data_IF_084651683681
#
_entry.id   IF_084651683681
#
_cell.length_a   1.000
_cell.length_b   1.000
_cell.length_c   1.000
_cell.angle_alpha   90.00
_cell.angle_beta   90.00
_cell.angle_gamma   90.00
#
_symmetry.space_group_name_H-M   'P 1'
#
loop_
_entity.id
_entity.type
_entity.pdbx_description
1 polymer ?
#
# COMPACT_ATOMS: atom_id res chain seq x y z
N UNK A 1 16.92 -4.72 -5.61
CA UNK A 1 17.91 -4.90 -6.73
C UNK A 1 18.65 -6.17 -6.87
N UNK A 2 19.10 -6.98 -7.07
CA UNK A 2 19.64 -8.22 -6.71
C UNK A 2 20.62 -8.37 -6.13
N UNK A 3 21.58 -7.50 -5.84
CA UNK A 3 22.71 -7.53 -5.37
C UNK A 3 22.68 -6.10 -4.05
N UNK A 4 21.99 -5.21 -4.69
CA UNK A 4 21.15 -4.06 -3.84
C UNK A 4 19.87 -4.46 -2.36
N UNK A 5 20.62 -5.07 -1.62
CA UNK A 5 19.40 -5.44 -0.96
C UNK A 5 19.41 -4.65 0.43
N UNK A 6 17.83 -4.27 0.55
CA UNK A 6 17.70 -3.82 1.81
C UNK A 6 16.83 -4.41 2.32
N UNK A 7 16.27 -3.89 4.00
CA UNK A 7 15.43 -4.67 4.43
C UNK A 7 13.77 -3.52 3.88
N UNK A 8 12.57 -4.76 3.23
CA UNK A 8 11.67 -3.35 2.88
C UNK A 8 11.12 -2.55 4.20
N UNK A 9 11.31 -2.63 5.19
CA UNK A 9 10.39 -1.68 5.39
C UNK A 9 11.50 -0.21 5.38
N UNK A 10 12.35 -0.21 5.00
CA UNK A 10 13.43 1.10 4.52
C UNK A 10 12.75 1.78 3.88
N UNK A 11 12.34 1.26 2.74
CA UNK A 11 11.42 1.55 1.59
C UNK A 11 10.10 2.12 2.12
N UNK A 12 9.75 1.36 2.83
CA UNK A 12 8.14 1.95 3.60
C UNK A 12 8.64 3.41 4.60
N UNK A 13 9.25 3.24 5.12
CA UNK A 13 10.05 4.34 5.96
C UNK A 13 9.99 5.83 5.12
N UNK A 14 10.71 5.34 3.87
CA UNK A 14 11.01 6.51 2.93
C UNK A 14 9.50 7.15 2.16
N UNK A 15 8.66 6.08 1.78
CA UNK A 15 7.56 6.52 1.59
C UNK A 15 6.58 7.04 2.39
N UNK A 16 6.76 7.37 3.51
CA UNK A 16 6.01 7.89 4.23
C UNK A 16 5.40 7.34 5.71
N UNK A 17 6.23 5.87 5.77
CA UNK A 17 5.51 5.29 7.34
C UNK A 17 7.13 5.26 8.26
N UNK A 18 6.96 6.54 8.80
CA UNK A 18 8.26 7.18 9.29
C UNK A 18 8.31 6.13 10.89
N UNK A 19 7.03 5.47 11.76
CA UNK A 19 7.78 4.69 12.68
C UNK A 19 7.53 3.57 12.77
N UNK A 20 8.13 2.58 13.35
CA UNK A 20 7.86 1.28 13.48
C UNK A 20 6.30 0.94 13.73
N UNK A 21 6.05 1.62 14.33
CA UNK A 21 4.00 1.27 14.45
C UNK A 21 3.68 1.90 13.67
N UNK A 22 3.48 2.67 12.89
CA UNK A 22 2.99 3.22 11.62
C UNK A 22 3.41 2.14 10.56
N UNK A 23 4.14 1.48 10.59
CA UNK A 23 4.46 0.66 9.84
C UNK A 23 3.50 -1.07 9.98
N UNK A 24 3.86 -1.51 11.05
CA UNK A 24 2.96 -2.41 11.59
C UNK A 24 1.51 -2.21 11.65
N UNK A 25 0.86 -1.00 11.91
CA UNK A 25 -0.90 -0.51 12.09
C UNK A 25 -1.09 -0.73 10.12
N UNK A 26 -0.16 -0.25 9.28
CA UNK A 26 -0.80 -0.49 8.12
C UNK A 26 -0.18 -1.47 7.78
N UNK A 27 1.02 -2.54 7.78
CA UNK A 27 1.16 -3.95 6.97
C UNK A 27 0.54 -4.82 7.70
N UNK A 28 -0.03 -4.96 9.17
CA UNK A 28 -0.30 -5.86 10.23
C UNK A 28 1.14 -6.48 10.70
N UNK A 29 0.66 -7.11 12.22
CA UNK A 29 1.92 -7.47 13.17
C UNK A 29 2.12 -9.05 12.70
N UNK A 30 2.58 -9.23 11.51
CA UNK A 30 3.73 -10.68 10.97
C UNK A 30 4.79 -10.71 11.66
N UNK A 31 4.83 -11.91 12.41
CA UNK A 31 6.23 -11.82 13.13
C UNK A 31 7.26 -11.71 11.75
N UNK A 32 7.40 -12.28 10.34
CA UNK A 32 8.34 -11.94 9.76
C UNK A 32 8.68 -10.60 8.96
N UNK A 33 7.42 -9.47 9.19
CA UNK A 33 6.94 -8.65 9.13
C UNK A 33 8.53 -7.33 10.19
N UNK A 34 7.95 -8.11 11.58
CA UNK A 34 8.63 -7.49 13.14
C UNK A 34 10.07 -8.08 12.65
N UNK A 35 10.35 -9.07 12.74
CA UNK A 35 11.31 -9.49 12.62
C UNK A 35 12.50 -8.96 11.40
N UNK A 36 11.70 -8.21 9.97
CA UNK A 36 12.19 -7.44 8.99
C UNK A 36 12.28 -5.93 9.31
N UNK A 37 11.71 -5.37 10.71
CA UNK A 37 11.94 -3.97 11.02
C UNK A 37 13.16 -4.08 12.19
N UNK A 38 12.95 -5.30 12.82
CA UNK A 38 14.68 -5.36 13.75
C UNK A 38 15.63 -5.37 13.14
N UNK A 39 16.30 -6.02 12.15
CA UNK A 39 16.94 -5.54 11.28
C UNK A 39 17.59 -4.21 9.97
N UNK A 40 16.12 -3.65 10.24
CA UNK A 40 16.38 -2.10 9.76
C UNK A 40 17.34 -1.77 10.99
N UNK A 41 17.99 -0.69 10.69
CA UNK A 41 19.34 0.51 11.40
C UNK A 41 18.22 1.77 11.01
N UNK A 42 17.28 2.03 10.07
CA UNK A 42 16.72 3.39 10.16
C UNK A 42 15.66 3.76 11.11
N UNK A 43 15.05 4.76 11.47
CA UNK A 43 14.10 5.23 12.97
C UNK A 43 13.19 6.10 11.93
N UNK A 44 13.68 7.22 10.94
CA UNK A 44 13.05 8.09 10.55
C UNK A 44 13.01 7.79 8.93
N UNK A 45 11.95 9.03 8.69
CA UNK A 45 11.82 8.73 6.73
C UNK A 45 13.34 9.22 6.22
N UNK A 46 13.94 10.35 6.74
CA UNK A 46 15.04 11.23 6.14
C UNK A 46 16.10 10.09 6.45
N UNK A 47 16.55 9.09 7.40
CA UNK A 47 17.56 8.34 7.50
C UNK A 47 17.16 7.07 5.98
N UNK A 48 16.10 6.70 6.45
CA UNK A 48 15.69 5.43 5.73
C UNK A 48 15.64 5.87 3.68
N UNK A 49 15.43 7.16 3.63
CA UNK A 49 16.00 7.64 2.22
C UNK A 49 17.65 7.97 2.16
N UNK A 50 17.92 8.43 2.80
CA UNK A 50 19.79 8.57 3.14
C UNK A 50 20.32 6.66 2.97
N UNK A 51 19.74 5.85 3.36
CA UNK A 51 20.05 4.98 3.58
C UNK A 51 20.43 3.93 1.77
N UNK A 52 18.46 4.42 1.54
CA UNK A 52 18.46 3.71 0.23
C UNK A 52 19.00 5.07 -0.98
N UNK A 53 19.60 5.55 -0.81
CA UNK A 53 20.74 6.83 -1.74
C UNK A 53 21.90 6.15 -1.33
N UNK A 54 22.70 5.63 -0.47
CA UNK A 54 23.94 5.24 -0.20
C UNK A 54 24.03 3.96 -1.15
N UNK A 55 22.95 3.51 -0.96
CA UNK A 55 22.87 1.89 -1.63
C UNK A 55 22.71 1.75 -2.76
N UNK A 56 21.87 3.16 -3.63
CA UNK A 56 22.32 2.97 -5.11
C UNK A 56 22.99 3.67 -5.63
N UNK A 57 23.53 4.84 -4.78
CA UNK A 57 24.41 5.78 -5.38
C UNK A 57 25.84 5.88 -4.71
N UNK A 58 26.59 4.38 -4.43
CA UNK A 58 27.78 4.39 -3.85
C UNK A 58 29.20 5.29 -4.35
N UNK A 59 29.74 6.44 -2.98
CA UNK A 59 30.51 7.16 -3.25
C UNK A 59 29.91 8.29 -3.24
N UNK A 60 28.90 8.60 -3.60
CA UNK A 60 28.02 10.57 -3.53
C UNK A 60 27.81 10.72 -2.53
N UNK A 61 28.08 11.45 -1.63
CA UNK A 61 27.87 12.29 -0.09
C UNK A 61 25.88 11.97 -0.71
N UNK A 62 25.63 11.49 0.10
CA UNK A 62 23.61 11.21 0.58
C UNK A 62 23.83 12.94 1.20
N UNK A 63 22.30 13.60 0.13
CA UNK A 63 21.43 14.49 0.99
C UNK A 63 19.75 14.13 0.95
N UNK A 64 19.05 14.74 1.75
CA UNK A 64 17.84 14.21 1.92
C UNK A 64 17.01 14.77 0.57
N UNK A 65 17.71 15.99 0.08
CA UNK A 65 17.02 16.53 -1.15
C UNK A 65 17.40 15.65 -2.22
N UNK A 66 18.39 15.01 -2.52
CA UNK A 66 19.19 14.01 -3.67
C UNK A 66 17.96 12.63 -3.42
N UNK A 67 18.32 12.35 -2.19
CA UNK A 67 17.63 10.94 -2.05
C UNK A 67 15.89 11.18 -2.47
N UNK A 68 15.50 11.95 -2.21
CA UNK A 68 13.98 12.53 -2.43
C UNK A 68 13.89 12.20 -4.01
N UNK A 69 14.49 12.99 -4.97
CA UNK A 69 15.14 13.26 -6.32
C UNK A 69 15.40 12.01 -6.75
N UNK A 70 15.84 10.78 -6.15
CA UNK A 70 16.10 9.57 -6.81
C UNK A 70 14.85 8.49 -6.57
N UNK A 71 14.43 8.60 -5.67
CA UNK A 71 12.99 8.22 -5.68
C UNK A 71 12.13 8.49 -6.17
N UNK A 72 11.72 10.07 -6.54
CA UNK A 72 11.04 10.44 -7.64
C UNK A 72 10.77 9.70 -8.78
N UNK A 73 12.14 9.84 -9.40
CA UNK A 73 13.02 9.91 -10.79
C UNK A 73 12.38 8.22 -10.47
N UNK A 74 12.37 7.47 -9.99
CA UNK A 74 12.14 6.06 -9.73
C UNK A 74 11.06 5.75 -10.25
N UNK A 75 10.24 5.92 -9.43
CA UNK A 75 8.87 5.72 -8.61
C UNK A 75 7.67 6.58 -9.59
N UNK A 76 7.70 7.83 -9.43
CA UNK A 76 7.05 9.05 -9.52
C UNK A 76 6.92 9.39 -11.16
N UNK A 77 7.98 9.96 -11.43
CA UNK A 77 8.28 10.81 -12.93
C UNK A 77 7.47 9.88 -13.79
N UNK A 78 6.78 10.32 -14.55
CA UNK A 78 5.85 9.96 -15.78
C UNK A 78 6.55 10.14 -17.19
N UNK A 79 8.27 11.13 -17.13
CA UNK A 79 8.69 10.60 -18.17
C UNK A 79 9.57 9.23 -18.05
N UNK A 80 9.90 8.47 -16.72
CA UNK A 80 11.28 7.81 -16.82
C UNK A 80 10.50 6.34 -16.19
N UNK A 81 9.00 6.90 -15.41
CA UNK A 81 8.17 5.35 -15.34
C UNK A 81 7.07 5.21 -15.93
N UNK A 82 7.03 4.61 -16.81
CA UNK A 82 5.91 4.50 -17.63
C UNK A 82 5.39 3.01 -17.40
N UNK A 83 4.31 2.47 -16.71
CA UNK A 83 3.99 1.08 -16.80
C UNK A 83 3.05 0.40 -17.86
N UNK A 84 2.79 1.66 -18.84
CA UNK A 84 2.24 1.36 -20.17
C UNK A 84 0.66 1.23 -19.86
N UNK A 85 -0.44 1.08 -20.53
CA UNK A 85 -1.88 0.28 -20.57
C UNK A 85 -1.51 -1.02 -20.09
N UNK A 86 -0.61 -1.87 -20.67
CA UNK A 86 -0.62 -3.63 -20.43
C UNK A 86 -0.30 -3.57 -18.82
N UNK A 87 1.14 -2.91 -18.42
CA UNK A 87 1.40 -3.08 -17.17
C UNK A 87 0.57 -2.47 -16.20
N UNK A 88 -0.26 -1.41 -16.67
CA UNK A 88 -1.55 -0.90 -15.51
C UNK A 88 -2.72 -2.09 -15.33
N UNK A 89 -2.99 -2.24 -16.73
CA UNK A 89 -3.74 -3.70 -16.17
C UNK A 89 -3.73 -4.99 -15.32
N UNK A 90 -2.15 -5.69 -15.81
CA UNK A 90 -1.92 -6.38 -15.31
C UNK A 90 -1.97 -6.00 -13.16
N UNK A 91 -1.23 -4.58 -13.10
CA UNK A 91 -1.32 -4.59 -11.88
C UNK A 91 -2.93 -4.53 -11.32
N UNK A 92 -3.54 -3.72 -11.90
CA UNK A 92 -4.75 -4.03 -11.42
C UNK A 92 -5.62 -4.81 -11.54
N UNK A 93 -5.35 -5.94 -12.50
CA UNK A 93 -6.17 -7.41 -12.28
C UNK A 93 -5.41 -8.41 -11.03
N UNK A 94 -4.17 -8.34 -11.13
CA UNK A 94 -3.62 -9.09 -9.73
C UNK A 94 -3.64 -8.48 -8.49
N UNK A 95 -3.72 -7.47 -8.13
CA UNK A 95 -3.71 -6.86 -7.33
C UNK A 95 -5.11 -6.40 -6.82
N UNK A 96 -6.10 -6.60 -7.51
CA UNK A 96 -7.46 -6.12 -7.18
C UNK A 96 -7.82 -7.24 -5.58
N UNK A 97 -8.74 -6.21 -4.92
CA UNK A 97 -8.96 -7.01 -3.39
C UNK A 97 -9.86 -8.07 -3.55
N UNK A 98 -10.96 -7.97 -4.39
CA UNK A 98 -11.90 -8.79 -4.60
C UNK A 98 -11.46 -10.03 -5.02
N UNK A 99 -10.43 -10.57 -5.89
CA UNK A 99 -9.53 -11.61 -5.93
C UNK A 99 -8.84 -12.36 -5.17
N UNK A 100 -8.40 -11.52 -4.24
CA UNK A 100 -7.32 -11.66 -3.10
C UNK A 100 -7.56 -12.40 -2.12
N UNK A 101 -9.62 -11.38 -1.70
CA UNK A 101 -10.33 -11.96 -0.96
C UNK A 101 -11.30 -13.27 -0.78
N UNK A 102 -11.52 -13.26 -2.12
CA UNK A 102 -12.28 -14.52 -2.42
C UNK A 102 -12.04 -16.06 -2.39
N UNK A 103 -13.31 -16.36 -1.34
CA UNK A 103 -12.77 -18.02 -0.55
C UNK A 103 -12.18 -17.86 0.44
N UNK A 104 -11.47 -16.92 1.08
CA UNK A 104 -11.26 -16.55 2.10
C UNK A 104 -11.87 -16.36 3.27
N UNK A 105 -11.51 -16.39 4.47
CA UNK A 105 -12.72 -16.31 6.09
C UNK A 105 -12.28 -14.75 6.31
N UNK A 106 -13.58 -14.70 6.52
CA UNK A 106 -13.45 -12.91 6.89
C UNK A 106 -12.65 -12.91 8.75
N UNK A 107 -12.41 -12.39 9.45
CA UNK A 107 -11.39 -11.89 10.34
C UNK A 107 -12.27 -11.33 11.14
N UNK A 108 -13.14 -10.21 10.69
CA UNK A 108 -13.70 -9.35 11.68
C UNK A 108 -15.03 -9.33 10.25
N UNK A 109 -15.89 -8.64 10.95
CA UNK A 109 -16.98 -7.93 9.91
C UNK A 109 -16.73 -7.03 9.30
N UNK A 110 -16.80 -7.46 8.01
CA UNK A 110 -16.78 -6.29 7.02
C UNK A 110 -17.59 -5.29 6.74
N UNK A 111 -17.41 -4.27 7.15
CA UNK A 111 -18.92 -3.30 6.92
C UNK A 111 -18.88 -2.10 5.80
N UNK A 112 -19.74 -1.96 5.36
CA UNK A 112 -19.91 -0.85 4.74
C UNK A 112 -19.67 0.35 5.46
N UNK A 113 -18.57 1.60 4.75
CA UNK A 113 -18.68 2.59 6.40
C UNK A 113 -19.50 3.36 5.30
N UNK A 114 -20.15 4.02 4.68
CA UNK A 114 -21.20 4.76 4.08
C UNK A 114 -22.23 4.59 4.52
N UNK A 115 -22.51 3.28 4.48
CA UNK A 115 -24.35 2.41 4.65
C UNK A 115 -24.22 2.19 6.07
N UNK A 116 -23.02 1.51 6.65
CA UNK A 116 -23.19 0.36 8.18
C UNK A 116 -24.05 -0.65 7.69
N UNK A 117 -23.55 -1.16 6.24
CA UNK A 117 -24.16 -2.88 6.06
C UNK A 117 -22.96 -3.12 6.49
N UNK A 118 -23.21 -4.49 6.75
CA UNK A 118 -22.20 -5.75 7.06
C UNK A 118 -22.74 -6.87 6.29
N UNK A 119 -21.48 -6.77 4.87
CA UNK A 119 -21.37 -7.51 4.00
C UNK A 119 -21.16 -8.99 4.51
N UNK A 120 -20.35 -9.39 4.79
CA UNK A 120 -19.68 -10.49 5.52
C UNK A 120 -19.44 -10.50 6.74
N UNK A 121 -20.13 -11.62 7.37
CA UNK A 121 -20.22 -11.40 9.10
C UNK A 121 -18.31 -12.28 9.54
N UNK A 122 -18.04 -11.74 10.63
CA UNK A 122 -16.80 -12.82 11.19
C UNK A 122 -16.99 -14.20 10.84
N UNK A 123 -15.27 -15.18 10.60
CA UNK A 123 -15.44 -16.52 10.83
C UNK A 123 -16.81 -17.07 8.95
N UNK A 124 -17.03 -15.71 8.45
CA UNK A 124 -18.08 -16.71 7.16
C UNK A 124 -16.88 -16.75 6.24
N UNK A 125 -17.17 -17.51 5.77
CA UNK A 125 -16.37 -17.24 3.98
C UNK A 125 -16.78 -16.65 3.04
N UNK A 126 -15.97 -15.91 2.35
CA UNK A 126 -15.88 -14.46 1.60
C UNK A 126 -16.31 -15.11 0.24
N UNK A 127 -17.58 -15.35 -0.20
CA UNK A 127 -18.04 -15.64 -1.97
C UNK A 127 -17.63 -14.85 -2.78
N UNK A 128 -17.57 -15.33 -3.84
CA UNK A 128 -17.02 -14.18 -5.10
C UNK A 128 -18.08 -13.37 -5.81
N UNK A 129 -19.25 -12.97 -5.19
CA UNK A 129 -20.29 -12.13 -5.45
C UNK A 129 -19.98 -11.20 -4.33
N UNK A 130 -19.77 -11.49 -2.87
CA UNK A 130 -19.24 -10.91 -1.85
C UNK A 130 -17.95 -10.30 -2.02
N UNK A 131 -16.96 -10.74 -2.38
CA UNK A 131 -16.27 -10.30 -2.21
C UNK A 131 -15.63 -8.87 -4.04
N UNK A 132 -16.68 -9.26 -5.03
CA UNK A 132 -16.98 -8.15 -6.15
C UNK A 132 -17.43 -6.92 -5.33
N UNK A 133 -18.63 -7.21 -4.72
CA UNK A 133 -19.39 -6.41 -3.96
C UNK A 133 -18.42 -5.41 -3.16
N UNK A 134 -17.58 -6.12 -2.18
CA UNK A 134 -16.60 -5.49 -1.35
C UNK A 134 -16.24 -4.38 -2.28
N UNK A 135 -15.46 -4.98 -3.13
CA UNK A 135 -14.08 -4.12 -3.93
C UNK A 135 -15.11 -3.02 -4.41
N UNK A 136 -16.25 -2.84 -4.85
CA UNK A 136 -17.35 -2.17 -5.78
C UNK A 136 -17.48 -0.92 -4.38
N UNK A 137 -18.00 -1.38 -3.71
CA UNK A 137 -18.34 -0.20 -2.41
C UNK A 137 -17.29 0.29 -1.94
N UNK A 138 -15.95 -0.08 -2.62
CA UNK A 138 -14.46 0.75 -1.87
C UNK A 138 -14.19 0.78 -0.79
N UNK A 139 -14.13 -0.56 -0.08
CA UNK A 139 -13.72 -1.06 1.01
C UNK A 139 -12.05 -1.49 0.18
N UNK A 140 -11.18 -0.81 0.85
CA UNK A 140 -9.88 -0.95 0.64
C UNK A 140 -8.85 -1.41 1.51
N UNK A 141 -9.28 -2.41 2.28
CA UNK A 141 -8.49 -3.36 3.50
C UNK A 141 -9.66 -4.23 3.74
N UNK A 142 -9.17 -5.43 4.30
CA UNK A 142 -9.80 -6.44 4.63
C UNK A 142 -9.11 -7.29 5.28
N UNK A 143 -9.48 -7.66 6.28
CA UNK A 143 -8.37 -8.70 7.31
C UNK A 143 -9.48 -9.84 7.20
N UNK A 144 -8.44 -11.04 6.67
CA UNK A 144 -9.10 -12.70 6.59
C UNK A 144 -8.18 -13.38 7.31
N UNK A 145 -8.29 -14.31 7.57
CA UNK A 145 -7.68 -15.42 8.35
C UNK A 145 -7.44 -16.59 7.40
N UNK A 146 -6.15 -17.11 7.44
CA UNK A 146 -5.40 -17.83 6.76
C UNK A 146 -4.45 -18.79 7.65
N UNK A 147 -4.44 -19.79 8.12
CA UNK A 147 -3.81 -20.89 8.90
C UNK A 147 -3.72 -20.27 10.02
N UNK A 148 -4.69 -19.65 10.50
CA UNK A 148 -4.76 -19.71 12.09
C UNK A 148 -4.11 -18.00 12.56
N UNK A 149 -4.07 -17.43 10.99
CA UNK A 149 -3.59 -16.04 10.95
C UNK A 149 -4.05 -15.37 10.42
N UNK A 150 -4.30 -13.64 11.08
CA UNK A 150 -5.04 -12.83 10.52
C UNK A 150 -4.17 -12.03 9.69
N UNK A 151 -4.15 -11.63 8.14
CA UNK A 151 -3.16 -11.06 7.14
C UNK A 151 -4.44 -10.04 6.65
N UNK A 152 -3.74 -8.77 6.71
CA UNK A 152 -4.69 -7.76 5.97
C UNK A 152 -4.26 -7.76 4.47
N UNK A 153 -5.48 -7.90 3.78
CA UNK A 153 -5.22 -7.87 1.91
C UNK A 153 -5.48 -6.32 1.95
N UNK A 154 -4.99 -5.52 1.15
CA UNK A 154 -5.16 -3.91 0.75
C UNK A 154 -4.86 -3.91 -0.68
N UNK A 155 -6.17 -3.06 -1.12
CA UNK A 155 -6.84 -3.13 -2.53
C UNK A 155 -5.76 -1.94 -2.95
N UNK A 156 -5.94 -1.74 -4.52
CA UNK A 156 -5.62 -0.79 -5.16
C UNK A 156 -6.29 0.45 -6.31
N UNK A 157 -8.06 -0.08 -6.27
CA UNK A 157 -8.96 0.55 -6.88
C UNK A 157 -9.34 1.67 -6.20
N UNK A 158 -9.03 2.03 -5.28
CA UNK A 158 -9.47 3.42 -4.66
C UNK A 158 -8.37 4.48 -3.80
N UNK A 159 -8.15 5.09 -3.73
CA UNK A 159 -6.77 6.45 -3.63
C UNK A 159 -8.21 7.49 -3.03
N UNK A 160 -6.65 8.51 -2.47
CA UNK A 160 -6.98 9.21 -2.10
C UNK A 160 -6.56 9.86 -2.95
N UNK A 161 -7.08 10.78 -3.48
CA UNK A 161 -7.85 12.49 -5.08
C UNK A 161 -6.35 12.97 -4.11
N UNK A 162 -6.14 13.63 -3.09
CA UNK A 162 -5.34 14.97 -2.83
C UNK A 162 -3.69 14.04 -2.79
N UNK A 163 -3.76 13.27 -3.10
CA UNK A 163 -2.21 12.53 -3.18
C UNK A 163 -2.35 12.40 -4.62
N UNK A 164 -2.71 11.84 -5.03
CA UNK A 164 -2.97 11.91 -7.17
C UNK A 164 -3.57 12.93 -7.71
N UNK A 165 -3.03 13.90 -7.55
CA UNK A 165 -3.40 14.76 -8.22
C UNK A 165 -2.58 16.04 -8.23
N UNK A 166 -1.92 16.86 -8.96
CA UNK A 166 -1.05 17.97 -8.78
C UNK A 166 -1.75 19.45 -8.76
N UNK A 167 -2.99 19.91 -8.60
CA UNK A 167 -3.29 20.30 -8.61
C UNK A 167 -4.52 20.86 -7.55
N UNK A 168 -4.77 21.74 -6.97
CA UNK A 168 -6.26 22.17 -6.03
C UNK A 168 -7.12 21.78 -6.19
N UNK A 169 -7.71 20.90 -4.90
CA UNK A 169 -8.98 20.41 -5.27
C UNK A 169 -9.74 20.78 -4.13
N UNK A 170 -9.11 21.73 -3.27
CA UNK A 170 -9.58 21.66 -1.73
C UNK A 170 -11.04 22.40 -1.85
N UNK A 171 -11.52 22.72 -2.96
CA UNK A 171 -12.99 23.41 -3.23
C UNK A 171 -14.07 22.36 -3.61
N UNK A 172 -13.57 21.23 -3.88
CA UNK A 172 -14.66 20.13 -4.28
C UNK A 172 -14.71 19.16 -3.11
N UNK A 173 -13.96 19.54 -1.72
CA UNK A 173 -14.37 19.04 -0.31
C UNK A 173 -14.79 16.98 -0.30
N UNK A 174 -14.28 16.49 -1.13
CA UNK A 174 -13.65 15.34 -1.49
C UNK A 174 -13.11 14.61 -0.12
N UNK A 175 -13.65 13.85 0.59
CA UNK A 175 -13.46 13.57 1.79
C UNK A 175 -13.17 11.60 1.64
N UNK A 176 -13.98 10.71 0.73
CA UNK A 176 -13.86 9.79 0.31
C UNK A 176 -13.06 9.55 -0.79
N UNK A 177 -12.54 7.99 -0.74
CA UNK A 177 -11.68 7.66 -1.76
C UNK A 177 -12.56 7.45 -2.48
N UNK A 178 -11.70 7.99 -3.69
CA UNK A 178 -12.26 7.46 -5.54
C UNK A 178 -11.58 6.72 -5.95
N UNK A 179 -12.34 5.94 -7.16
CA UNK A 179 -12.12 5.14 -7.91
C UNK A 179 -11.11 5.50 -9.46
N UNK A 180 -9.95 5.07 -9.10
CA UNK A 180 -9.12 5.49 -9.35
C UNK A 180 -8.86 4.68 -10.90
N UNK A 181 -9.88 3.55 -11.59
CA UNK A 181 -9.61 3.71 -12.61
C UNK A 181 -10.50 4.60 -13.49
N UNK A 182 -11.63 5.46 -12.73
CA UNK A 182 -12.20 6.29 -13.75
C UNK A 182 -11.99 7.67 -13.50
N UNK A 183 -10.79 8.20 -12.75
CA UNK A 183 -9.81 9.42 -12.69
C UNK A 183 -9.61 9.47 -14.10
#
# INVERSE_FOLDING_TARGET
DKTRKLPISILGRAMGFGSDQELLEYFGEEERFKATIEKDNTKTKEEALLEIYKRLRPGEPPTVDSAISLIDSLFFDAKRYDLSRVGRYKFNKKLAIGLRIANQIAAEDIVDKLTGEVLVVKGEKISRANAEEIQNRGINSVDVLVEDRVIRIIGNHFVDIHKCVDFDISDLNIRELVHYPTL
#
